data_IF_450395260110
#
_entry.id   IF_450395260110
#
_cell.length_a   1.000
_cell.length_b   1.000
_cell.length_c   1.000
_cell.angle_alpha   90.00
_cell.angle_beta   90.00
_cell.angle_gamma   90.00
#
_symmetry.space_group_name_H-M   'P 1'
#
loop_
_entity.id
_entity.type
_entity.pdbx_description
1 polymer ?
#
# COMPACT_ATOMS: atom_id res chain seq x y z
N UNK A 1 16.30 -3.52 16.90
CA UNK A 1 17.48 -3.27 16.28
C UNK A 1 17.57 -4.49 15.35
N UNK A 2 17.49 -5.69 15.30
CA UNK A 2 17.95 -6.66 13.88
C UNK A 2 16.62 -6.61 13.43
N UNK A 3 15.68 -6.01 13.18
CA UNK A 3 14.33 -5.74 12.28
C UNK A 3 15.06 -4.55 11.37
N UNK A 4 15.31 -3.18 12.48
CA UNK A 4 15.96 -2.16 11.71
C UNK A 4 16.45 -2.32 10.38
N UNK A 5 18.36 -3.25 10.78
CA UNK A 5 19.43 -3.51 10.01
C UNK A 5 18.94 -4.75 9.02
N UNK A 6 18.38 -5.25 9.19
CA UNK A 6 17.62 -6.52 8.19
C UNK A 6 16.57 -5.51 6.87
N UNK A 7 15.47 -4.76 7.90
CA UNK A 7 14.64 -3.95 6.91
C UNK A 7 15.87 -3.15 5.37
N UNK A 8 16.30 -1.93 6.44
CA UNK A 8 16.94 -1.14 5.92
C UNK A 8 17.67 -1.79 4.60
N UNK A 9 18.92 -2.50 5.01
CA UNK A 9 20.16 -3.07 4.53
C UNK A 9 19.00 -3.99 3.13
N UNK A 10 18.17 -4.49 3.50
CA UNK A 10 17.55 -5.29 1.97
C UNK A 10 16.55 -4.45 1.45
N UNK A 11 15.98 -3.24 1.60
CA UNK A 11 14.90 -2.26 1.07
C UNK A 11 15.80 -1.41 0.52
N UNK A 12 16.72 -0.74 0.99
CA UNK A 12 17.41 0.31 0.45
C UNK A 12 17.93 0.48 -0.70
N UNK A 13 17.99 1.44 -1.24
CA UNK A 13 18.09 2.11 -2.45
C UNK A 13 19.55 1.37 -3.17
N UNK A 14 20.81 0.63 -2.42
CA UNK A 14 21.35 -0.21 -2.85
C UNK A 14 21.36 -1.34 -3.28
N UNK A 15 20.28 -2.18 -2.61
CA UNK A 15 20.13 -3.64 -2.97
C UNK A 15 18.98 -3.37 -3.85
N UNK A 16 19.25 -4.49 -4.78
CA UNK A 16 18.51 -4.90 -6.13
C UNK A 16 17.63 -5.90 -6.06
N UNK A 17 17.57 -6.55 -4.67
CA UNK A 17 16.52 -7.58 -4.43
C UNK A 17 14.98 -7.13 -4.39
N UNK A 18 14.75 -5.63 -4.06
CA UNK A 18 13.49 -5.55 -4.34
C UNK A 18 12.94 -5.41 -5.80
N UNK A 19 14.00 -5.26 -6.93
CA UNK A 19 13.47 -5.22 -8.28
C UNK A 19 13.40 -6.45 -9.00
N UNK A 20 13.90 -7.64 -8.20
CA UNK A 20 13.35 -9.09 -8.57
C UNK A 20 11.73 -9.34 -8.76
N UNK A 21 11.60 -9.68 -10.25
CA UNK A 21 10.18 -9.88 -10.27
C UNK A 21 11.01 -11.79 -11.14
N UNK A 22 9.79 -12.79 -10.63
CA UNK A 22 10.09 -13.64 -10.67
C UNK A 22 9.13 -14.09 -11.71
N UNK A 23 8.13 -13.39 -11.74
CA UNK A 23 6.62 -13.51 -12.75
C UNK A 23 6.47 -12.29 -12.94
N UNK A 24 5.40 -12.02 -14.35
CA UNK A 24 4.62 -10.90 -14.71
C UNK A 24 3.69 -11.54 -15.37
N UNK A 25 2.43 -11.43 -14.32
CA UNK A 25 1.03 -11.89 -15.20
C UNK A 25 0.20 -10.57 -15.25
N UNK A 26 -0.22 -11.11 -16.72
CA UNK A 26 -0.39 -10.11 -18.05
C UNK A 26 -1.84 -10.58 -18.40
N UNK A 27 -3.00 -9.19 -18.22
CA UNK A 27 -4.33 -9.22 -18.52
C UNK A 27 -5.02 -8.74 -19.59
N UNK A 28 -5.28 -9.06 -20.71
CA UNK A 28 -5.79 -8.25 -21.23
C UNK A 28 -6.68 -7.30 -21.31
N UNK A 29 -6.51 -6.46 -20.97
CA UNK A 29 -7.92 -4.95 -20.32
C UNK A 29 -8.29 -4.64 -21.72
N UNK A 30 -9.37 -4.07 -21.95
CA UNK A 30 -9.84 -3.09 -22.38
C UNK A 30 -9.99 -1.79 -21.99
N UNK A 31 -9.36 -0.93 -22.28
CA UNK A 31 -9.23 0.65 -21.93
C UNK A 31 -9.93 1.11 -22.96
N UNK A 32 -11.05 2.12 -21.88
CA UNK A 32 -12.70 2.91 -22.77
C UNK A 32 -11.79 3.86 -23.08
N UNK A 33 -10.85 4.32 -22.65
CA UNK A 33 -10.01 5.82 -23.05
C UNK A 33 -8.97 5.81 -24.09
N UNK A 34 -8.41 4.35 -24.33
CA UNK A 34 -7.90 4.53 -25.23
C UNK A 34 -8.38 4.01 -26.39
N UNK A 35 -9.74 3.70 -26.55
CA UNK A 35 -10.40 2.35 -26.88
C UNK A 35 -9.27 1.32 -27.70
N UNK A 36 -8.40 0.22 -27.31
CA UNK A 36 -7.38 -0.40 -27.17
C UNK A 36 -7.43 -1.29 -26.34
N UNK A 37 -6.62 -2.34 -26.59
CA UNK A 37 -6.53 -3.85 -25.76
C UNK A 37 -4.78 -2.88 -25.05
N UNK A 38 -5.10 -2.70 -23.42
CA UNK A 38 -4.08 -2.65 -22.57
C UNK A 38 -3.86 -3.83 -21.91
N UNK A 39 -2.34 -4.00 -21.45
CA UNK A 39 -1.90 -5.61 -20.43
C UNK A 39 -2.16 -4.78 -19.59
N UNK A 40 -2.50 -5.15 -18.34
CA UNK A 40 -2.80 -4.99 -17.21
C UNK A 40 -1.21 -5.87 -16.12
N UNK A 41 -0.53 -5.84 -16.39
CA UNK A 41 0.39 -6.26 -15.74
C UNK A 41 0.61 -6.32 -14.12
N UNK A 42 1.11 -7.06 -13.82
CA UNK A 42 1.52 -7.62 -11.73
C UNK A 42 2.64 -7.97 -12.04
N UNK A 43 2.89 -7.56 -11.56
CA UNK A 43 4.89 -8.00 -11.32
C UNK A 43 4.83 -8.68 -9.64
N UNK A 44 5.13 -10.22 -10.19
CA UNK A 44 5.44 -10.70 -8.45
C UNK A 44 6.60 -10.96 -7.84
N UNK A 45 6.91 -9.65 -7.33
CA UNK A 45 8.48 -9.41 -6.72
C UNK A 45 8.59 -9.95 -5.29
N UNK A 46 8.74 -11.57 -5.00
CA UNK A 46 8.30 -11.77 -3.64
C UNK A 46 9.50 -11.19 -2.69
N UNK A 47 10.61 -10.48 -3.03
CA UNK A 47 11.91 -9.90 -2.05
C UNK A 47 11.65 -8.40 -1.66
N UNK A 48 10.60 -8.05 -1.54
CA UNK A 48 9.93 -6.95 -0.83
C UNK A 48 9.84 -7.25 0.24
N UNK A 49 9.32 -5.71 0.86
CA UNK A 49 9.77 -5.18 2.34
C UNK A 49 9.08 -6.40 3.66
N UNK A 50 7.93 -7.22 2.77
CA UNK A 50 7.31 -8.07 3.68
C UNK A 50 7.91 -8.95 4.16
N UNK A 51 9.04 -9.80 3.13
CA UNK A 51 9.98 -10.80 2.83
C UNK A 51 10.96 -10.69 4.58
N UNK A 52 11.27 -9.21 4.09
CA UNK A 52 12.24 -8.83 5.13
C UNK A 52 12.19 -8.69 6.37
N UNK A 53 10.75 -8.27 6.09
CA UNK A 53 10.37 -8.40 8.25
C UNK A 53 9.79 -10.15 8.65
N UNK A 54 9.42 -11.12 7.41
CA UNK A 54 9.51 -12.21 7.66
C UNK A 54 10.75 -12.98 8.36
N UNK A 55 12.15 -12.58 7.52
CA UNK A 55 12.98 -13.29 7.88
C UNK A 55 13.97 -12.52 9.26
N UNK A 56 13.51 -11.03 9.69
CA UNK A 56 14.03 -10.84 10.75
C UNK A 56 13.34 -11.66 11.49
N UNK A 57 11.88 -11.34 11.67
CA UNK A 57 11.38 -12.00 12.62
C UNK A 57 11.81 -13.57 12.81
N UNK A 58 12.39 -14.42 11.89
CA UNK A 58 13.22 -15.85 12.18
C UNK A 58 14.37 -15.55 12.63
N UNK A 59 15.08 -14.79 12.37
CA UNK A 59 15.96 -14.55 13.01
C UNK A 59 16.16 -14.10 14.39
N UNK A 60 15.35 -12.93 14.55
CA UNK A 60 14.88 -12.82 16.00
C UNK A 60 14.39 -13.69 16.97
N UNK A 61 13.96 -14.79 16.19
CA UNK A 61 13.23 -15.90 16.93
C UNK A 61 14.35 -16.97 18.01
N UNK A 62 15.21 -16.74 16.77
CA UNK A 62 16.84 -17.87 16.64
C UNK A 62 17.79 -17.02 17.86
N UNK A 63 17.73 -15.47 17.49
CA UNK A 63 18.48 -15.42 18.89
C UNK A 63 17.77 -14.98 20.11
N UNK A 64 16.42 -15.10 19.99
CA UNK A 64 15.91 -14.98 21.73
C UNK A 64 15.60 -16.66 22.02
N UNK A 65 15.82 -17.31 20.81
CA UNK A 65 15.89 -18.92 21.83
C UNK A 65 14.74 -19.88 21.75
N UNK A 66 13.58 -18.70 20.72
CA UNK A 66 12.30 -18.92 21.12
C UNK A 66 11.50 -20.58 20.46
N UNK A 67 11.16 -21.14 21.50
CA UNK A 67 10.25 -22.58 21.62
C UNK A 67 9.24 -22.21 19.96
N UNK A 68 9.20 -23.85 19.42
CA UNK A 68 8.30 -23.72 17.99
C UNK A 68 6.96 -23.71 18.47
N UNK A 69 6.39 -23.56 20.13
CA UNK A 69 5.59 -23.80 20.18
C UNK A 69 4.75 -21.92 20.41
N UNK A 70 5.73 -21.25 21.49
CA UNK A 70 5.82 -19.95 21.22
C UNK A 70 5.60 -19.54 19.72
N UNK A 71 6.02 -19.77 18.52
CA UNK A 71 6.82 -18.84 17.33
C UNK A 71 4.89 -19.41 16.89
N UNK A 72 4.75 -20.58 17.14
CA UNK A 72 3.03 -20.99 16.27
C UNK A 72 2.28 -20.33 17.17
N UNK A 73 2.32 -20.50 18.28
CA UNK A 73 0.82 -19.14 19.17
C UNK A 73 0.95 -17.91 18.05
N UNK A 74 2.15 -17.09 17.97
CA UNK A 74 2.14 -16.33 17.19
C UNK A 74 2.30 -16.10 15.95
N UNK A 75 2.06 -16.59 14.98
CA UNK A 75 1.91 -16.54 13.97
C UNK A 75 0.42 -17.01 14.03
N UNK A 76 -0.46 -17.50 14.60
CA UNK A 76 -2.53 -18.31 14.75
C UNK A 76 -2.85 -16.79 15.05
N UNK A 77 -1.92 -16.73 16.06
CA UNK A 77 -2.56 -14.85 17.35
C UNK A 77 -2.74 -13.76 15.92
N UNK A 78 -1.73 -13.59 14.95
CA UNK A 78 -1.87 -13.05 14.43
C UNK A 78 -2.38 -13.31 13.28
N UNK A 79 -2.56 -14.32 12.45
CA UNK A 79 -2.76 -14.24 11.28
C UNK A 79 -4.99 -14.31 11.57
N UNK A 80 -5.63 -14.82 12.96
CA UNK A 80 -6.61 -14.02 13.13
C UNK A 80 -6.92 -12.34 13.80
N UNK A 81 -5.73 -12.39 13.82
CA UNK A 81 -5.98 -10.17 14.71
C UNK A 81 -5.99 -10.21 12.69
N UNK A 82 -5.39 -10.64 11.81
CA UNK A 82 -5.41 -9.72 10.72
C UNK A 82 -6.06 -10.26 9.81
N UNK A 83 -6.71 -11.61 9.45
CA UNK A 83 -7.37 -11.89 8.21
C UNK A 83 -8.30 -11.22 7.60
N UNK A 84 -8.97 -10.64 8.60
CA UNK A 84 -9.89 -9.37 7.77
C UNK A 84 -9.15 -8.12 7.18
N UNK A 85 -7.86 -7.76 7.50
CA UNK A 85 -7.28 -6.58 6.76
C UNK A 85 -6.74 -6.98 5.38
N UNK A 86 -6.15 -8.92 5.80
CA UNK A 86 -5.85 -9.10 4.43
C UNK A 86 -6.84 -9.23 3.34
N UNK A 87 -8.12 -9.97 4.04
CA UNK A 87 -8.97 -9.40 2.84
C UNK A 87 -9.13 -8.19 2.09
N UNK A 88 -9.58 -7.34 2.77
CA UNK A 88 -9.47 -5.99 2.26
C UNK A 88 -8.53 -5.20 1.54
N UNK A 89 -7.40 -5.99 2.07
CA UNK A 89 -5.86 -5.33 0.75
C UNK A 89 -7.03 -6.28 -0.34
N UNK A 90 -6.75 -7.34 -0.51
CA UNK A 90 -6.82 -7.86 -2.09
C UNK A 90 -8.35 -7.24 -2.81
N UNK A 91 -9.38 -6.79 -2.25
CA UNK A 91 -10.46 -5.92 -2.82
C UNK A 91 -9.88 -4.97 -2.84
N UNK A 92 -9.29 -3.83 -2.36
CA UNK A 92 -9.06 -2.41 -2.32
C UNK A 92 -7.76 -2.58 -3.48
N UNK A 93 -7.14 -3.92 -3.81
CA UNK A 93 -6.30 -3.35 -4.84
C UNK A 93 -7.03 -3.90 -5.87
N UNK A 94 -7.71 -5.05 -6.13
CA UNK A 94 -9.10 -5.29 -7.17
C UNK A 94 -9.50 -3.85 -7.49
N UNK A 95 -10.20 -3.27 -6.87
CA UNK A 95 -10.82 -1.96 -6.85
C UNK A 95 -9.76 -1.01 -7.83
N UNK A 96 -8.47 -1.28 -7.13
CA UNK A 96 -7.60 -0.24 -7.60
C UNK A 96 -7.20 -0.41 -8.90
N UNK A 97 -7.00 -1.45 -9.12
CA UNK A 97 -6.96 -1.50 -10.76
C UNK A 97 -8.35 -1.14 -11.45
N UNK A 98 -9.67 -1.78 -11.19
CA UNK A 98 -10.88 -1.03 -11.58
C UNK A 98 -10.71 0.25 -11.93
N UNK A 99 -10.45 0.85 -11.22
CA UNK A 99 -10.76 2.58 -10.61
C UNK A 99 -9.38 3.01 -12.05
N UNK A 100 -8.41 2.30 -12.24
CA UNK A 100 -7.52 3.19 -12.86
C UNK A 100 -7.64 2.29 -14.39
N UNK A 101 -8.05 1.51 -14.56
CA UNK A 101 -7.74 1.03 -16.36
C UNK A 101 -9.58 1.11 -17.06
N UNK A 102 -10.44 1.59 -16.25
CA UNK A 102 -11.39 2.10 -16.61
C UNK A 102 -11.72 3.36 -16.53
N UNK A 103 -10.20 4.04 -16.41
CA UNK A 103 -10.56 5.64 -17.31
C UNK A 103 -11.33 6.53 -15.66
N UNK A 104 -11.36 6.00 -14.53
CA UNK A 104 -11.71 6.75 -13.12
C UNK A 104 -11.08 7.69 -12.92
N UNK A 105 -10.30 7.17 -12.58
CA UNK A 105 -8.71 7.72 -11.87
C UNK A 105 -8.49 9.05 -13.14
N UNK A 106 -8.10 8.78 -14.16
CA UNK A 106 -8.06 10.19 -15.02
C UNK A 106 -8.87 10.72 -15.23
N UNK A 107 -10.45 10.54 -15.22
CA UNK A 107 -11.74 11.55 -15.48
C UNK A 107 -11.71 12.54 -13.93
N UNK A 108 -11.62 11.59 -13.06
CA UNK A 108 -11.71 12.50 -12.23
C UNK A 108 -10.57 13.30 -11.56
N UNK A 109 -9.31 12.98 -11.87
CA UNK A 109 -7.79 13.93 -12.35
C UNK A 109 -8.13 15.04 -12.87
N UNK A 110 -8.82 14.69 -14.00
CA UNK A 110 -9.29 15.73 -14.82
C UNK A 110 -10.00 17.37 -14.76
N UNK A 111 -11.06 16.61 -13.37
CA UNK A 111 -12.07 17.31 -12.91
C UNK A 111 -11.20 18.08 -11.71
N UNK A 112 -10.44 17.49 -11.38
CA UNK A 112 -9.85 18.47 -10.10
C UNK A 112 -8.61 18.98 -10.12
N UNK A 113 -7.96 18.68 -11.42
CA UNK A 113 -6.82 19.95 -11.87
C UNK A 113 -7.21 21.13 -12.31
N UNK A 114 -8.86 21.61 -12.11
CA UNK A 114 -9.25 22.77 -12.59
C UNK A 114 -9.27 23.31 -11.03
N UNK A 115 -8.38 22.84 -9.80
CA UNK A 115 -8.77 23.86 -8.71
C UNK A 115 -7.24 23.81 -8.48
N UNK A 116 -5.96 23.65 -9.43
CA UNK A 116 -4.74 24.14 -9.50
C UNK A 116 -4.03 23.97 -8.15
N UNK A 117 -3.37 25.41 -7.58
CA UNK A 117 -2.75 25.19 -6.52
C UNK A 117 -3.73 24.75 -5.20
N UNK A 118 -4.61 24.90 -4.96
CA UNK A 118 -5.58 24.73 -4.02
C UNK A 118 -5.76 22.81 -4.22
N UNK A 119 -5.33 22.57 -5.01
CA UNK A 119 -5.54 20.57 -4.95
C UNK A 119 -4.59 20.49 -3.70
N UNK A 120 -3.37 21.45 -3.51
CA UNK A 120 -2.44 20.75 -2.70
C UNK A 120 -3.06 20.62 -1.00
N UNK A 121 -4.22 21.47 -0.48
CA UNK A 121 -4.87 21.28 0.32
C UNK A 121 -5.54 19.67 0.26
N UNK A 122 -6.28 19.75 -0.74
CA UNK A 122 -7.39 18.01 -1.05
C UNK A 122 -6.51 17.80 -1.31
N UNK A 123 -5.51 17.32 -1.54
CA UNK A 123 -4.68 15.65 -2.48
C UNK A 123 -4.71 15.15 -0.54
N UNK A 124 -4.16 15.78 -0.13
CA UNK A 124 -4.11 14.30 1.30
C UNK A 124 -5.33 13.90 1.89
N UNK A 125 -6.80 14.89 1.81
CA UNK A 125 -7.97 14.05 1.99
C UNK A 125 -8.50 13.15 1.58
N UNK A 126 -7.68 12.89 0.02
CA UNK A 126 -7.66 11.74 -0.40
C UNK A 126 -7.21 10.55 0.33
N UNK A 127 -6.04 10.46 0.47
CA UNK A 127 -5.13 9.80 1.44
C UNK A 127 -5.09 9.25 2.83
N UNK A 128 -6.02 10.15 3.13
CA UNK A 128 -6.89 9.89 4.06
C UNK A 128 -7.74 9.09 4.57
N UNK A 129 -8.71 9.35 3.29
CA UNK A 129 -10.02 8.68 3.44
C UNK A 129 -9.62 7.23 3.15
N UNK A 130 -8.88 7.17 1.84
CA UNK A 130 -8.59 5.64 1.32
C UNK A 130 -7.53 4.96 2.56
N UNK A 131 -7.05 5.59 3.30
CA UNK A 131 -6.10 4.56 4.63
C UNK A 131 -7.55 4.66 5.85
N UNK A 132 -8.18 5.67 5.83
CA UNK A 132 -9.22 5.51 6.84
C UNK A 132 -10.06 4.49 6.61
N UNK A 133 -10.71 3.57 5.50
CA UNK A 133 -11.16 2.69 4.86
C UNK A 133 -10.45 1.69 4.88
N UNK A 134 -9.01 1.72 4.79
CA UNK A 134 -8.36 0.23 4.17
C UNK A 134 -7.10 0.07 4.99
N UNK A 135 -6.97 1.04 5.87
CA UNK A 135 -5.82 1.14 6.66
C UNK A 135 -4.58 0.71 6.10
N UNK A 136 -3.97 1.19 5.50
CA UNK A 136 -3.12 0.59 4.72
C UNK A 136 -2.73 1.63 3.74
N UNK A 137 -1.15 3.03 3.83
CA UNK A 137 -1.06 3.28 2.97
C UNK A 137 -0.74 3.16 1.56
N UNK A 138 -0.14 1.40 1.39
CA UNK A 138 0.16 0.76 -0.32
C UNK A 138 -1.17 0.68 -0.56
N UNK A 139 -2.49 0.33 0.01
CA UNK A 139 -3.55 0.02 -0.49
C UNK A 139 -4.49 1.75 -0.82
N UNK A 140 -4.13 2.34 -0.27
CA UNK A 140 -4.38 3.91 -0.56
C UNK A 140 -4.17 4.32 -1.73
N UNK A 141 -2.44 4.53 -1.54
CA UNK A 141 -1.74 4.74 -3.34
C UNK A 141 -1.67 4.00 -4.13
N UNK A 142 -2.02 2.68 -3.97
CA UNK A 142 -2.54 1.64 -5.35
C UNK A 142 -4.10 2.53 -5.49
N UNK A 143 -5.39 2.97 -4.66
CA UNK A 143 -6.26 3.74 -5.94
C UNK A 143 -5.89 4.84 -6.02
N UNK A 144 -4.88 5.50 -5.39
CA UNK A 144 -5.31 7.17 -5.33
C UNK A 144 -4.26 7.22 -6.57
N UNK A 145 -2.91 6.71 -6.08
CA UNK A 145 -1.51 7.25 -6.19
C UNK A 145 -1.60 7.52 -8.00
N UNK A 146 -2.29 6.70 -8.96
CA UNK A 146 -2.22 7.32 -10.37
C UNK A 146 -3.11 8.35 -10.68
N UNK A 147 -4.28 8.41 -10.17
CA UNK A 147 -5.06 9.94 -10.05
C UNK A 147 -4.27 11.11 -9.46
N UNK A 148 -3.73 10.90 -8.71
CA UNK A 148 -2.11 11.96 -7.77
C UNK A 148 -1.66 12.70 -8.66
N UNK A 149 -0.70 11.89 -9.20
CA UNK A 149 0.32 12.37 -10.35
C UNK A 149 -0.46 12.23 -11.64
N UNK A 150 -1.33 12.05 -11.98
CA UNK A 150 -2.59 12.24 -13.09
C UNK A 150 -2.64 13.97 -12.71
N UNK A 151 -3.50 14.40 -11.79
CA UNK A 151 -3.60 15.44 -11.20
C UNK A 151 -2.82 16.46 -10.90
N UNK A 152 -1.19 16.42 -10.56
CA UNK A 152 -0.20 16.82 -10.56
C UNK A 152 0.02 17.49 -11.96
N UNK A 153 0.23 16.56 -13.29
CA UNK A 153 0.48 16.71 -14.39
C UNK A 153 -0.50 17.47 -15.10
N UNK A 154 -1.65 17.75 -14.82
CA UNK A 154 -2.87 18.39 -15.70
C UNK A 154 -2.91 19.68 -14.55
N UNK A 155 -1.93 20.31 -13.49
CA UNK A 155 -2.79 21.42 -12.95
C UNK A 155 -1.27 22.11 -12.65
N UNK A 156 -0.06 21.48 -13.56
CA UNK A 156 1.05 22.34 -13.47
C UNK A 156 1.86 22.06 -12.30
N UNK A 157 1.49 21.26 -11.30
CA UNK A 157 2.51 20.76 -10.30
C UNK A 157 3.64 20.22 -10.13
N UNK A 158 4.46 20.23 -9.50
CA UNK A 158 5.35 18.36 -9.49
C UNK A 158 4.68 17.56 -9.51
N UNK A 159 5.15 16.68 -10.07
CA UNK A 159 4.52 15.55 -10.21
C UNK A 159 4.69 14.39 -8.90
N UNK A 160 5.97 14.75 -7.58
CA UNK A 160 6.02 13.76 -7.19
C UNK A 160 5.15 14.46 -5.85
N UNK A 161 4.59 15.39 -5.78
CA UNK A 161 4.02 16.53 -4.30
C UNK A 161 2.45 15.92 -3.97
N UNK A 162 1.70 15.62 -4.69
CA UNK A 162 0.61 15.58 -4.28
C UNK A 162 0.49 14.00 -4.50
N UNK A 163 1.26 13.02 -4.94
CA UNK A 163 1.55 11.41 -4.40
C UNK A 163 2.29 11.82 -2.90
N UNK A 164 3.03 12.35 -2.70
CA UNK A 164 3.92 12.65 -1.46
C UNK A 164 2.36 12.77 -0.55
N UNK A 165 1.66 13.95 -0.82
CA UNK A 165 0.55 14.46 0.37
C UNK A 165 -0.40 13.67 0.57
N UNK A 166 -0.81 12.56 -0.79
CA UNK A 166 -1.74 11.57 -0.58
C UNK A 166 -0.46 10.43 0.64
N UNK A 167 0.42 9.75 0.59
CA UNK A 167 0.56 9.37 1.77
C UNK A 167 0.90 9.66 3.02
N UNK A 168 1.06 11.21 3.05
CA UNK A 168 1.23 11.90 4.53
C UNK A 168 -0.40 11.79 5.05
N UNK A 169 -1.58 12.56 4.26
CA UNK A 169 -2.74 11.96 4.72
C UNK A 169 -3.02 10.65 5.07
N UNK A 170 -2.90 9.78 4.14
CA UNK A 170 -3.06 8.16 4.78
C UNK A 170 -2.45 7.49 5.78
N UNK A 171 -1.07 8.52 6.38
CA UNK A 171 -0.22 7.83 7.79
C UNK A 171 -1.32 9.23 9.11
N UNK A 172 -1.79 10.05 8.00
CA UNK A 172 -2.46 10.43 9.31
C UNK A 172 -4.36 9.76 10.00
N UNK A 173 -4.45 9.19 8.39
CA UNK A 173 -5.64 8.18 8.72
C UNK A 173 -5.48 7.12 9.66
N UNK A 174 -4.32 6.52 9.98
CA UNK A 174 -4.14 5.56 10.63
C UNK A 174 -4.61 5.18 12.13
N UNK A 175 -4.15 6.30 13.07
CA UNK A 175 -4.92 5.44 14.14
C UNK A 175 -6.56 5.52 14.44
N UNK A 176 -7.02 6.11 13.24
CA UNK A 176 -8.48 6.37 13.24
C UNK A 176 -8.83 4.92 12.19
N UNK A 177 -8.60 4.51 11.85
CA UNK A 177 -8.74 3.28 10.64
C UNK A 177 -9.29 2.18 11.22
N UNK A 178 -9.84 1.55 11.13
CA UNK A 178 -10.70 0.35 12.38
C UNK A 178 -9.86 -0.83 12.19
N UNK A 179 -9.05 -1.34 11.05
CA UNK A 179 -8.28 -2.27 11.00
C UNK A 179 -6.55 -2.05 12.23
N UNK A 180 -6.25 -0.60 12.09
CA UNK A 180 -4.82 -0.71 12.85
C UNK A 180 -5.65 -0.33 14.40
N UNK A 181 -7.25 0.81 14.20
CA UNK A 181 -7.07 0.42 16.11
C UNK A 181 -7.46 -1.01 16.76
N UNK A 182 -7.65 -1.78 15.94
CA UNK A 182 -8.24 -3.32 16.11
C UNK A 182 -6.72 -4.01 16.57
N UNK A 183 -5.90 -3.68 15.35
CA UNK A 183 -4.84 -4.50 16.01
C UNK A 183 -3.90 -3.58 17.37
N UNK A 184 -4.04 -2.25 17.12
CA UNK A 184 -3.36 -1.79 18.70
C UNK A 184 -3.81 -2.22 19.44
N UNK A 185 -5.18 -2.27 19.72
CA UNK A 185 -5.76 -2.61 21.16
C UNK A 185 -5.29 -4.26 21.65
N UNK A 186 -5.81 -4.68 20.14
CA UNK A 186 -5.03 -6.19 20.63
C UNK A 186 -3.82 -6.83 21.28
N UNK A 187 -2.88 -6.19 21.60
CA UNK A 187 -1.82 -5.71 22.29
C UNK A 187 -1.68 -5.21 23.75
N UNK A 188 -2.54 -4.99 23.74
CA UNK A 188 -3.38 -4.52 25.40
C UNK A 188 -3.99 -5.32 26.03
N UNK A 189 -3.66 -5.60 27.61
CA UNK A 189 -4.32 -6.32 28.60
C UNK A 189 -5.93 -5.43 28.70
N UNK A 190 -5.87 -4.59 28.10
CA UNK A 190 -7.32 -3.51 28.51
C UNK A 190 -8.79 -4.10 27.64
N UNK A 191 -8.39 -5.38 26.51
CA UNK A 191 -9.75 -5.85 25.89
C UNK A 191 -9.38 -7.25 25.74
#
# INVERSE_FOLDING_TARGET
IILIIIVTLWTGPWSPLTKVSIATLEQPAFSTLLHKKVAVSFAFNPFVAGTSILVSWIVISIVLRASPRIMGEAIKRSFMQYWGGILTGVFVVGLAYVFNFSGMAYSLAWKTSDLGLVFIIVSPLFGWLGCALSGSNTSSNALFGVFQVTTARLAGLPIGLTPALNSVGAELAKPVAPQTASAGVSTTKYV
#
